data_IF_108713460243
#
_entry.id   IF_108713460243
#
_cell.length_a   1.000
_cell.length_b   1.000
_cell.length_c   1.000
_cell.angle_alpha   90.00
_cell.angle_beta   90.00
_cell.angle_gamma   90.00
#
_symmetry.space_group_name_H-M   'P 1'
#
loop_
_entity.id
_entity.type
_entity.pdbx_description
1 polymer ?
#
# COMPACT_ATOMS: atom_id res chain seq x y z
N UNK A 1 12.87 12.00 11.26
CA UNK A 1 12.69 10.52 10.53
C UNK A 1 12.11 10.76 9.33
N UNK A 2 12.15 9.88 8.19
CA UNK A 2 11.04 10.24 7.36
C UNK A 2 9.44 9.82 7.67
N UNK A 3 8.75 10.84 7.79
CA UNK A 3 7.33 10.70 8.29
C UNK A 3 6.20 9.67 6.87
N UNK A 4 5.54 8.63 7.32
CA UNK A 4 5.50 7.68 6.38
C UNK A 4 3.72 8.07 6.66
N UNK A 5 2.71 7.92 5.52
CA UNK A 5 1.40 7.54 5.55
C UNK A 5 1.28 6.06 5.11
N UNK A 6 0.46 5.41 6.02
CA UNK A 6 -0.13 4.38 5.52
C UNK A 6 -1.65 3.54 5.60
N UNK A 7 -1.73 2.73 4.61
CA UNK A 7 -3.16 2.47 4.34
C UNK A 7 -3.45 0.75 4.63
N UNK A 8 -4.61 0.49 4.65
CA UNK A 8 -4.56 -1.16 5.00
C UNK A 8 -5.42 -1.53 3.74
N UNK A 9 -5.61 -2.81 2.97
CA UNK A 9 -5.95 -3.00 1.56
C UNK A 9 -6.16 -4.50 2.39
N UNK A 10 -7.78 -4.63 1.89
CA UNK A 10 -8.51 -6.20 2.43
C UNK A 10 -7.93 -6.50 0.85
N UNK A 11 -7.92 -8.14 1.04
CA UNK A 11 -8.15 -8.92 -0.50
C UNK A 11 -8.59 -10.16 0.57
N UNK A 12 -9.93 -10.27 -0.23
CA UNK A 12 -10.83 -11.47 0.05
C UNK A 12 -10.28 -12.58 -0.80
N UNK A 13 -10.66 -13.74 -0.32
CA UNK A 13 -10.07 -14.84 -0.70
C UNK A 13 -10.44 -15.05 -2.06
N UNK A 14 -11.42 -15.29 -2.84
CA UNK A 14 -11.32 -15.16 -4.07
C UNK A 14 -11.12 -14.61 -5.27
N UNK A 15 -9.89 -13.29 -4.73
CA UNK A 15 -9.17 -12.81 -5.43
C UNK A 15 -7.98 -13.44 -5.93
N UNK A 16 -7.87 -14.07 -6.80
CA UNK A 16 -6.63 -14.58 -7.39
C UNK A 16 -5.27 -13.64 -6.87
N UNK A 17 -3.79 -15.10 -7.15
CA UNK A 17 -2.72 -13.98 -6.90
C UNK A 17 -2.49 -13.13 -7.97
N UNK A 18 -2.42 -13.16 -9.13
CA UNK A 18 -2.66 -12.17 -9.93
C UNK A 18 -3.41 -10.84 -9.89
N UNK A 19 -4.76 -11.14 -9.55
CA UNK A 19 -5.43 -9.76 -9.73
C UNK A 19 -4.93 -9.23 -8.24
N UNK A 20 -4.49 -9.82 -7.36
CA UNK A 20 -4.10 -9.44 -5.94
C UNK A 20 -2.89 -8.36 -6.38
N UNK A 21 -1.86 -9.31 -7.19
CA UNK A 21 -0.42 -8.34 -7.18
C UNK A 21 -1.05 -6.85 -8.74
N UNK A 22 -1.81 -7.39 -9.65
CA UNK A 22 -1.95 -6.13 -10.22
C UNK A 22 -3.18 -4.73 -9.96
N UNK A 23 -3.99 -5.49 -9.03
CA UNK A 23 -4.25 -4.09 -7.41
C UNK A 23 -2.96 -3.23 -6.91
N UNK A 24 -2.54 -4.09 -6.17
CA UNK A 24 -1.28 -3.44 -5.98
C UNK A 24 -0.23 -2.76 -6.38
N UNK A 25 0.10 -3.43 -7.65
CA UNK A 25 1.18 -2.16 -8.70
C UNK A 25 0.45 -1.16 -9.00
N UNK A 26 -1.23 -0.76 -9.37
CA UNK A 26 -2.06 0.43 -9.58
C UNK A 26 -1.57 0.94 -8.51
N UNK A 27 -1.58 0.48 -6.99
CA UNK A 27 -1.58 1.62 -5.92
C UNK A 27 0.18 2.26 -6.08
N UNK A 28 0.78 1.50 -6.03
CA UNK A 28 2.57 1.58 -6.60
C UNK A 28 2.61 2.98 -7.54
N UNK A 29 2.18 2.33 -8.75
CA UNK A 29 1.82 3.42 -10.24
C UNK A 29 1.77 4.80 -9.78
N UNK A 30 0.05 4.75 -9.63
CA UNK A 30 -0.73 5.81 -9.21
C UNK A 30 -0.37 6.94 -7.52
N UNK A 31 -0.33 6.05 -7.08
CA UNK A 31 -0.31 6.42 -5.38
C UNK A 31 0.93 6.64 -4.78
N UNK A 32 2.07 6.40 -5.79
CA UNK A 32 3.77 6.24 -5.19
C UNK A 32 3.44 5.15 -3.47
N UNK A 33 2.60 4.20 -3.38
CA UNK A 33 2.54 3.48 -2.12
C UNK A 33 3.51 1.87 -2.49
N UNK A 34 4.07 2.11 -1.40
CA UNK A 34 4.83 0.57 -1.04
C UNK A 34 4.28 -0.48 -0.09
N UNK A 35 4.73 -1.35 -0.49
CA UNK A 35 4.09 -2.64 0.29
C UNK A 35 5.11 -2.60 1.59
N UNK A 36 4.49 -2.45 2.54
CA UNK A 36 4.89 -2.30 4.11
C UNK A 36 4.63 -3.82 4.36
N UNK A 37 3.62 -4.55 4.65
CA UNK A 37 3.58 -5.72 5.11
C UNK A 37 2.27 -6.48 4.33
N UNK A 38 2.84 -7.91 4.02
CA UNK A 38 1.69 -8.73 3.72
C UNK A 38 1.48 -9.88 4.60
N UNK A 39 -0.20 -9.76 5.12
CA UNK A 39 -0.52 -11.44 5.84
C UNK A 39 -1.53 -12.29 5.13
N UNK A 40 -0.98 -13.15 4.87
CA UNK A 40 -2.42 -14.63 3.93
C UNK A 40 -2.67 -15.28 5.64
N UNK A 41 -4.06 -15.35 5.61
CA UNK A 41 -5.13 -15.89 6.43
C UNK A 41 -5.14 -17.34 6.04
N UNK A 42 -5.54 -18.29 7.02
CA UNK A 42 -6.00 -19.04 6.54
C UNK A 42 -7.13 -19.00 5.75
N UNK A 43 -7.80 -18.39 5.89
CA UNK A 43 -9.45 -18.27 4.84
C UNK A 43 -8.78 -18.20 4.02
N UNK A 44 -7.69 -18.16 3.10
CA UNK A 44 -7.33 -17.28 2.12
C UNK A 44 -6.94 -16.00 1.83
N UNK A 45 -7.79 -14.86 2.75
CA UNK A 45 -7.74 -13.64 2.69
C UNK A 45 -6.62 -13.39 2.90
N UNK A 46 -6.00 -12.15 2.72
CA UNK A 46 -5.17 -11.52 2.49
C UNK A 46 -5.39 -9.91 3.16
N UNK A 47 -4.60 -9.45 4.20
CA UNK A 47 -4.23 -7.97 4.81
C UNK A 47 -2.86 -7.54 4.23
N UNK A 48 -2.89 -5.66 3.64
CA UNK A 48 -1.64 -5.76 2.78
C UNK A 48 -1.88 -3.94 3.93
N UNK A 49 -0.54 -4.47 4.10
CA UNK A 49 -0.38 -2.48 4.48
C UNK A 49 0.90 -2.13 4.08
N UNK A 50 -0.03 -0.92 3.00
CA UNK A 50 0.75 -0.05 2.26
C UNK A 50 1.60 1.49 3.10
N UNK A 51 2.65 1.66 2.36
CA UNK A 51 3.36 2.79 2.87
C UNK A 51 3.56 4.17 1.56
N UNK A 52 3.27 5.22 2.05
CA UNK A 52 4.11 6.24 1.19
C UNK A 52 4.66 7.29 2.27
N UNK A 53 5.76 7.64 1.46
CA UNK A 53 6.61 8.73 1.86
C UNK A 53 5.82 10.44 2.41
N UNK A 54 5.68 10.62 3.17
CA UNK A 54 4.95 12.53 3.24
C UNK A 54 5.55 13.26 2.94
N UNK A 55 5.93 14.08 1.31
CA UNK A 55 6.72 15.08 1.11
C UNK A 55 5.83 16.49 1.79
N UNK A 56 6.69 17.01 2.93
CA UNK A 56 6.03 18.03 2.81
C UNK A 56 7.15 19.19 2.20
N UNK A 57 6.75 20.37 1.54
CA UNK A 57 7.11 21.17 0.88
C UNK A 57 7.39 22.06 2.09
N UNK A 58 8.57 22.55 2.18
CA UNK A 58 8.80 23.36 2.98
C UNK A 58 7.99 24.97 2.45
N UNK A 59 7.47 26.22 3.33
CA UNK A 59 7.03 26.79 2.73
C UNK A 59 7.83 28.15 2.24
N UNK A 60 8.25 28.80 1.33
CA UNK A 60 9.38 29.45 1.31
C UNK A 60 9.29 31.05 1.96
N UNK A 61 10.02 31.11 2.76
CA UNK A 61 10.03 32.03 3.81
C UNK A 61 11.04 32.58 2.55
N UNK A 62 10.48 33.82 1.80
CA UNK A 62 10.87 35.25 1.60
C UNK A 62 9.88 36.79 1.97
#
# INVERSE_FOLDING_TARGET
>A
MPEYEFRDVYVPRGVSRRAATQLLTEHAEYGYWELARMRLYPDGSRRVRLRRRIIRQPRPTW
#
